data_IF_149762010435
#
_entry.id   IF_149762010435
#
_cell.length_a   1.000
_cell.length_b   1.000
_cell.length_c   1.000
_cell.angle_alpha   90.00
_cell.angle_beta   90.00
_cell.angle_gamma   90.00
#
_symmetry.space_group_name_H-M   'P 1'
#
loop_
_entity.id
_entity.type
_entity.pdbx_description
1 polymer ?
#
# COMPACT_ATOMS: atom_id res chain seq x y z
N UNK A 1 -33.20 23.64 -17.32
CA UNK A 1 -32.51 23.29 -18.67
C UNK A 1 -31.71 24.70 -19.14
N UNK A 2 -32.67 25.25 -19.24
CA UNK A 2 -31.84 27.16 -19.42
C UNK A 2 -30.51 27.60 -18.86
N UNK A 3 -30.93 27.59 -17.30
CA UNK A 3 -29.51 27.73 -16.86
C UNK A 3 -28.15 27.09 -17.33
N UNK A 4 -28.09 25.74 -16.94
CA UNK A 4 -27.36 24.86 -17.65
C UNK A 4 -26.40 25.22 -18.81
N UNK A 5 -27.39 25.48 -19.92
CA UNK A 5 -26.72 25.60 -21.18
C UNK A 5 -25.41 27.52 -21.03
N UNK A 6 -26.17 28.27 -19.98
CA UNK A 6 -25.25 29.46 -19.71
C UNK A 6 -23.98 29.15 -19.12
N UNK A 7 -24.18 28.52 -17.81
CA UNK A 7 -22.79 27.82 -17.48
C UNK A 7 -21.90 27.23 -18.28
N UNK A 8 -22.49 25.88 -18.85
CA UNK A 8 -21.66 25.35 -20.24
C UNK A 8 -20.73 26.48 -20.95
N UNK A 9 -21.38 27.64 -21.32
CA UNK A 9 -20.87 28.18 -22.32
C UNK A 9 -20.60 29.39 -21.72
N UNK A 10 -20.54 29.96 -20.35
CA UNK A 10 -19.65 30.42 -19.82
C UNK A 10 -18.27 29.78 -19.14
N UNK A 11 -17.95 28.59 -18.86
CA UNK A 11 -16.62 27.78 -18.74
C UNK A 11 -16.47 27.75 -19.60
N UNK A 12 -16.73 27.40 -21.31
CA UNK A 12 -15.92 27.45 -22.83
C UNK A 12 -15.61 28.84 -23.08
N UNK A 13 -15.35 30.02 -22.62
CA UNK A 13 -15.80 31.49 -22.68
C UNK A 13 -13.95 31.82 -22.55
N UNK A 14 -13.24 30.84 -21.75
CA UNK A 14 -12.13 31.04 -21.45
C UNK A 14 -11.56 29.50 -21.59
N UNK A 15 -11.31 29.07 -22.03
CA UNK A 15 -10.69 27.68 -22.11
C UNK A 15 -9.76 27.35 -21.64
N UNK A 16 -8.83 28.35 -22.19
CA UNK A 16 -7.01 27.93 -21.04
C UNK A 16 -7.36 27.87 -19.56
N UNK A 17 -8.19 28.82 -19.32
CA UNK A 17 -8.04 28.73 -17.38
C UNK A 17 -9.30 27.58 -16.97
N UNK A 18 -10.42 27.16 -17.54
CA UNK A 18 -11.16 26.60 -17.49
C UNK A 18 -10.38 25.20 -17.43
N UNK A 19 -9.43 25.30 -18.28
CA UNK A 19 -8.87 23.36 -18.50
C UNK A 19 -7.66 23.65 -17.52
N UNK A 20 -6.57 24.85 -17.46
CA UNK A 20 -5.60 24.70 -16.04
C UNK A 20 -5.83 24.11 -14.81
N UNK A 21 -7.49 25.09 -14.94
CA UNK A 21 -8.29 24.83 -13.20
C UNK A 21 -8.68 23.28 -13.04
N UNK A 22 -9.04 22.74 -14.07
CA UNK A 22 -9.75 21.14 -14.35
C UNK A 22 -8.30 20.46 -14.03
N UNK A 23 -6.99 20.87 -15.00
CA UNK A 23 -6.18 20.50 -14.91
C UNK A 23 -5.24 19.72 -13.24
N UNK A 24 -5.29 21.26 -13.11
CA UNK A 24 -4.83 21.48 -11.65
C UNK A 24 -5.53 20.84 -10.38
N UNK A 25 -6.47 20.65 -10.73
CA UNK A 25 -7.76 19.87 -10.00
C UNK A 25 -7.73 18.22 -9.75
N UNK A 26 -7.52 17.79 -11.26
CA UNK A 26 -7.56 16.34 -11.37
C UNK A 26 -5.85 16.33 -10.87
N UNK A 27 -5.11 16.57 -11.20
CA UNK A 27 -3.79 16.24 -10.78
C UNK A 27 -3.34 15.99 -9.18
N UNK A 28 -4.25 17.67 -8.84
CA UNK A 28 -4.01 16.92 -7.21
C UNK A 28 -5.00 15.90 -6.62
N UNK A 29 -5.80 15.70 -7.32
CA UNK A 29 -6.48 14.72 -6.75
C UNK A 29 -6.64 13.33 -6.95
N UNK A 30 -5.98 13.33 -8.04
CA UNK A 30 -4.96 11.84 -8.95
C UNK A 30 -3.84 11.40 -7.03
N UNK A 31 -3.18 12.31 -7.17
CA UNK A 31 -2.07 12.68 -6.01
C UNK A 31 -2.50 11.52 -4.89
N UNK A 32 -4.06 12.86 -4.19
CA UNK A 32 -4.46 12.65 -2.88
C UNK A 32 -4.93 10.77 -3.23
N UNK A 33 -5.70 10.44 -4.47
CA UNK A 33 -6.07 8.78 -4.41
C UNK A 33 -4.92 8.40 -3.95
N UNK A 34 -3.77 8.43 -4.60
CA UNK A 34 -2.48 7.01 -4.29
C UNK A 34 -2.36 7.52 -2.81
N UNK A 35 -2.17 8.18 -2.29
CA UNK A 35 -1.84 8.41 -0.93
C UNK A 35 -3.19 8.00 0.44
N UNK A 36 -4.34 7.72 -0.42
CA UNK A 36 -5.45 7.58 0.70
C UNK A 36 -5.00 6.08 0.24
N UNK A 37 -5.02 5.43 -1.33
CA UNK A 37 -4.91 3.97 -1.49
C UNK A 37 -3.69 3.41 -0.69
N UNK A 38 -2.83 4.08 -0.95
CA UNK A 38 -1.78 3.72 -0.11
C UNK A 38 -2.05 3.11 1.49
N UNK A 39 -2.80 4.18 1.95
CA UNK A 39 -2.70 4.24 3.68
C UNK A 39 -3.78 2.86 3.52
N UNK A 40 -5.06 3.45 2.57
CA UNK A 40 -6.09 2.18 2.79
C UNK A 40 -5.53 0.72 2.63
N UNK A 41 -4.59 0.21 1.37
CA UNK A 41 -4.22 -1.06 1.26
C UNK A 41 -3.31 -1.75 2.82
N UNK A 42 -2.73 -1.06 3.40
CA UNK A 42 -1.90 -1.38 4.71
C UNK A 42 -3.08 -1.70 5.48
N UNK A 43 -4.20 -1.22 5.54
CA UNK A 43 -5.25 -1.98 6.75
C UNK A 43 -5.84 -2.61 5.71
N UNK A 44 -6.20 -2.90 4.72
CA UNK A 44 -7.24 -4.24 4.26
C UNK A 44 -6.17 -5.43 4.45
N UNK A 45 -4.61 -5.51 4.32
CA UNK A 45 -3.50 -6.84 4.57
C UNK A 45 -4.15 -7.32 6.02
N UNK A 46 -4.03 -6.17 6.81
CA UNK A 46 -4.12 -6.32 8.09
C UNK A 46 -5.39 -7.08 8.36
N UNK A 47 -6.82 -6.45 8.31
CA UNK A 47 -7.69 -7.45 8.51
C UNK A 47 -8.23 -8.41 7.46
N UNK A 48 -8.00 -8.34 6.13
CA UNK A 48 -7.84 -10.00 5.74
C UNK A 48 -6.89 -11.51 6.39
N UNK A 49 -5.49 -10.66 6.92
CA UNK A 49 -5.19 -11.94 7.69
C UNK A 49 -6.25 -12.50 8.75
N UNK A 50 -6.86 -11.79 9.20
CA UNK A 50 -7.63 -12.03 10.56
C UNK A 50 -8.30 -13.71 10.39
N UNK A 51 -9.09 -14.01 8.93
CA UNK A 51 -9.46 -15.38 8.32
C UNK A 51 -8.42 -16.30 8.37
N UNK A 52 -7.40 -16.00 8.17
CA UNK A 52 -6.51 -17.43 8.32
C UNK A 52 -5.81 -18.05 9.70
N UNK A 53 -6.47 -17.78 10.67
CA UNK A 53 -6.37 -18.38 11.84
C UNK A 53 -4.46 -18.50 12.63
N UNK A 54 -3.95 -17.47 12.19
CA UNK A 54 -2.62 -17.37 12.38
C UNK A 54 -1.79 -16.80 13.33
N UNK A 55 -1.05 -16.86 14.12
CA UNK A 55 -0.51 -15.93 15.28
C UNK A 55 1.44 -15.85 14.69
N UNK A 56 1.88 -15.37 14.82
CA UNK A 56 3.44 -15.20 14.93
C UNK A 56 4.26 -14.52 15.97
N UNK A 57 4.91 -15.70 16.04
CA UNK A 57 5.89 -15.30 16.80
C UNK A 57 7.34 -14.34 16.68
N UNK A 58 7.84 -13.84 17.64
CA UNK A 58 8.96 -13.29 17.19
C UNK A 58 9.74 -13.03 18.76
N UNK A 59 11.08 -12.04 18.42
CA UNK A 59 11.67 -12.03 19.54
C UNK A 59 11.34 -10.70 20.24
N UNK A 60 11.46 -10.78 21.58
CA UNK A 60 10.51 -9.91 22.37
C UNK A 60 11.47 -8.10 21.51
N UNK A 61 12.52 -8.23 21.68
CA UNK A 61 13.62 -7.32 20.95
C UNK A 61 12.99 -6.34 19.71
N UNK A 62 11.74 -6.83 18.96
CA UNK A 62 11.65 -6.40 17.56
C UNK A 62 12.36 -7.55 16.64
N UNK A 63 12.37 -6.82 15.19
CA UNK A 63 12.98 -7.56 14.09
C UNK A 63 14.08 -7.27 14.23
N UNK A 64 14.98 -6.75 15.16
CA UNK A 64 16.27 -6.84 15.04
C UNK A 64 16.55 -8.67 15.96
N UNK A 65 16.05 -8.73 16.71
CA UNK A 65 15.86 -9.77 17.54
C UNK A 65 15.79 -11.09 16.46
N UNK A 66 16.19 -12.36 17.07
CA UNK A 66 15.77 -13.63 16.34
C UNK A 66 15.18 -14.61 17.22
N UNK A 67 14.64 -15.59 16.73
CA UNK A 67 13.85 -16.99 17.51
C UNK A 67 14.66 -18.06 17.32
N UNK A 68 15.10 -18.90 18.10
CA UNK A 68 15.68 -20.15 18.11
C UNK A 68 14.68 -21.04 17.05
N UNK A 69 15.18 -21.62 15.67
CA UNK A 69 14.73 -22.67 15.14
C UNK A 69 13.92 -23.69 16.19
N UNK A 70 14.77 -24.27 17.03
CA UNK A 70 14.16 -25.37 18.35
C UNK A 70 12.51 -25.04 18.32
N UNK A 71 12.60 -23.93 18.44
CA UNK A 71 10.76 -23.38 19.00
C UNK A 71 9.88 -23.84 18.73
N UNK A 72 10.20 -23.83 16.78
CA UNK A 72 9.37 -24.20 15.79
C UNK A 72 8.80 -25.78 16.25
N UNK A 73 9.84 -26.69 16.73
CA UNK A 73 9.18 -28.43 17.38
C UNK A 73 8.77 -28.50 18.67
N UNK A 74 9.13 -27.20 19.43
CA UNK A 74 8.25 -27.40 20.47
C UNK A 74 7.34 -26.79 20.20
N UNK A 75 7.15 -25.91 19.80
CA UNK A 75 5.45 -25.16 19.52
C UNK A 75 4.44 -25.78 18.53
N UNK A 76 5.16 -26.81 18.01
CA UNK A 76 4.59 -27.47 16.85
C UNK A 76 3.55 -29.00 17.70
N UNK A 77 4.55 -29.03 18.63
CA UNK A 77 3.59 -29.89 19.26
C UNK A 77 2.46 -29.67 20.75
N UNK A 78 2.22 -27.93 20.59
CA UNK A 78 1.09 -27.61 21.44
C UNK A 78 -0.11 -27.92 21.16
N UNK A 79 -1.28 -28.03 22.09
CA UNK A 79 -2.41 -28.29 21.69
C UNK A 79 -2.72 -26.83 20.89
N UNK A 80 -3.70 -27.21 19.89
CA UNK A 80 -4.30 -26.24 19.34
C UNK A 80 -3.16 -25.43 18.12
N UNK A 81 -2.34 -26.04 18.19
CA UNK A 81 -1.24 -25.97 16.58
C UNK A 81 -1.57 -26.93 15.63
N UNK A 82 -1.56 -26.21 14.51
CA UNK A 82 -2.19 -26.92 13.43
C UNK A 82 -0.29 -27.68 12.81
N UNK A 83 0.82 -26.63 12.04
CA UNK A 83 1.92 -26.57 11.67
C UNK A 83 2.44 -25.09 12.18
N UNK A 84 3.38 -25.12 12.61
CA UNK A 84 4.31 -24.08 12.73
C UNK A 84 5.46 -24.32 11.23
N UNK A 85 6.16 -22.68 11.39
CA UNK A 85 6.96 -22.62 10.31
C UNK A 85 7.93 -21.19 10.28
N UNK A 86 9.03 -21.75 10.17
CA UNK A 86 10.10 -20.60 10.57
C UNK A 86 9.84 -19.63 9.40
N UNK A 87 9.77 -17.86 9.22
CA UNK A 87 9.74 -17.06 8.21
C UNK A 87 10.84 -16.31 8.54
N UNK A 88 12.10 -16.09 7.79
CA UNK A 88 12.71 -15.94 7.88
C UNK A 88 13.32 -14.67 6.54
N UNK A 89 12.89 -14.02 6.55
CA UNK A 89 13.08 -12.52 5.45
C UNK A 89 14.68 -12.89 4.72
N UNK A 90 14.91 -13.00 3.78
CA UNK A 90 16.17 -12.81 3.12
C UNK A 90 17.40 -11.52 2.56
N UNK A 91 16.27 -10.69 1.68
CA UNK A 91 16.60 -9.20 1.71
C UNK A 91 18.04 -9.20 0.86
N UNK A 92 18.15 -10.33 -0.40
CA UNK A 92 18.77 -10.09 -1.04
C UNK A 92 18.61 -9.67 -2.50
N UNK A 93 19.48 -9.55 -3.27
CA UNK A 93 19.72 -8.36 -4.56
C UNK A 93 19.53 -10.00 -5.63
N UNK A 94 18.56 -9.49 -6.90
CA UNK A 94 18.44 -10.37 -8.09
C UNK A 94 18.89 -9.42 -9.09
N UNK A 95 20.00 -9.87 -10.20
CA UNK A 95 20.65 -8.88 -10.86
C UNK A 95 20.56 -7.62 -10.45
N UNK A 96 21.37 -7.54 -9.52
CA UNK A 96 21.57 -6.27 -9.09
C UNK A 96 20.61 -5.51 -8.38
N UNK A 97 19.53 -5.21 -8.59
CA UNK A 97 18.08 -4.56 -7.91
C UNK A 97 18.39 -5.29 -6.47
N UNK A 98 18.28 -4.32 -5.79
CA UNK A 98 18.33 -4.39 -4.06
C UNK A 98 16.51 -4.32 -3.95
N UNK A 99 16.33 -5.45 -3.28
CA UNK A 99 15.35 -6.06 -3.06
C UNK A 99 14.17 -6.01 -4.08
N UNK A 100 14.41 -7.05 -5.29
CA UNK A 100 13.34 -6.41 -6.20
C UNK A 100 12.13 -7.73 -5.85
N UNK A 101 12.14 -8.11 -4.55
CA UNK A 101 10.80 -8.85 -4.99
C UNK A 101 10.77 -9.50 -3.10
N UNK A 102 10.13 -10.11 -2.48
CA UNK A 102 9.76 -10.39 -1.04
C UNK A 102 10.62 -11.65 -1.42
N UNK A 103 11.49 -12.42 -0.29
CA UNK A 103 11.87 -13.80 -0.31
C UNK A 103 12.21 -13.90 1.27
N UNK A 104 11.75 -15.21 1.54
CA UNK A 104 11.67 -16.18 2.60
C UNK A 104 12.30 -17.37 2.56
N UNK A 105 13.20 -17.75 3.16
CA UNK A 105 13.14 -18.98 3.59
C UNK A 105 12.50 -19.44 4.92
N UNK A 106 11.83 -20.61 4.53
CA UNK A 106 10.98 -21.45 4.91
C UNK A 106 11.23 -22.88 5.26
N UNK A 107 9.81 -24.01 5.78
CA UNK A 107 10.21 -25.26 6.09
C UNK A 107 8.99 -25.85 4.67
N UNK A 108 9.79 -26.27 3.89
CA UNK A 108 9.16 -27.08 3.20
C UNK A 108 8.11 -27.79 3.17
N UNK A 109 7.93 -28.26 4.52
CA UNK A 109 6.89 -29.28 5.04
C UNK A 109 6.00 -28.79 5.24
N UNK A 110 5.99 -27.38 5.91
CA UNK A 110 4.80 -26.56 6.92
C UNK A 110 4.47 -25.66 6.56
N UNK A 111 5.24 -24.94 5.31
CA UNK A 111 4.87 -23.47 4.73
C UNK A 111 3.44 -23.15 3.96
N UNK A 112 3.05 -24.41 2.91
CA UNK A 112 1.67 -24.66 2.82
C UNK A 112 0.60 -25.05 3.43
N UNK A 113 1.18 -25.75 4.47
CA UNK A 113 -0.19 -26.04 5.81
C UNK A 113 -0.01 -25.02 6.30
N UNK A 114 0.52 -23.84 6.66
CA UNK A 114 0.59 -22.68 7.44
C UNK A 114 -0.13 -21.42 6.39
N UNK A 115 0.20 -20.99 5.02
CA UNK A 115 -0.68 -20.51 4.28
C UNK A 115 -1.66 -21.24 3.26
N UNK A 116 -2.47 -21.80 4.09
CA UNK A 116 -3.03 -23.08 3.37
C UNK A 116 -4.15 -22.52 2.41
N UNK A 117 -3.96 -20.75 2.26
CA UNK A 117 -4.69 -19.94 1.05
C UNK A 117 -3.98 -19.71 -0.03
N UNK A 118 -2.35 -20.57 -0.77
CA UNK A 118 -1.39 -20.83 -1.46
C UNK A 118 -1.46 -22.01 -1.59
N UNK A 119 -1.89 -21.86 -2.87
CA UNK A 119 -2.12 -23.20 -3.49
C UNK A 119 -0.81 -23.19 -4.90
N UNK A 120 -0.35 -25.04 -4.51
CA UNK A 120 1.00 -25.21 -5.35
C UNK A 120 0.78 -26.54 -6.30
N UNK A 121 0.79 -27.04 -7.05
CA UNK A 121 0.68 -28.16 -7.89
C UNK A 121 1.15 -29.64 -6.90
N UNK A 122 0.89 -30.41 -6.77
CA UNK A 122 1.32 -31.70 -5.86
C UNK A 122 3.14 -32.10 -6.56
N UNK A 123 3.06 -32.16 -7.40
CA UNK A 123 4.50 -32.58 -8.00
C UNK A 123 5.62 -31.53 -8.01
N UNK A 124 5.32 -30.57 -8.16
CA UNK A 124 6.06 -29.07 -8.04
C UNK A 124 6.37 -29.13 -6.10
N UNK A 125 5.53 -28.96 -5.46
CA UNK A 125 5.59 -29.33 -3.50
C UNK A 125 6.54 -30.44 -3.39
N UNK A 126 6.13 -31.88 -4.26
CA UNK A 126 7.44 -32.66 -4.10
C UNK A 126 8.48 -32.30 -4.70
N UNK A 127 8.36 -31.47 -5.17
CA UNK A 127 9.88 -31.75 -5.89
C UNK A 127 10.52 -30.17 -5.35
N UNK A 128 9.93 -29.62 -4.32
CA UNK A 128 10.54 -28.81 -3.61
C UNK A 128 10.84 -29.14 -2.22
N UNK A 129 10.01 -29.63 -1.77
CA UNK A 129 10.45 -30.88 -0.57
C UNK A 129 11.75 -31.75 -0.84
N UNK A 130 12.17 -32.25 -1.80
CA UNK A 130 13.30 -33.14 -2.41
C UNK A 130 14.77 -32.26 -2.60
N UNK A 131 14.45 -31.16 -3.08
CA UNK A 131 15.41 -30.47 -3.52
C UNK A 131 16.17 -29.34 -2.88
N UNK A 132 17.27 -29.58 -2.23
CA UNK A 132 17.36 -28.46 -1.13
C UNK A 132 17.71 -27.07 -1.90
N UNK A 133 18.01 -26.88 -3.31
CA UNK A 133 18.20 -25.67 -3.92
C UNK A 133 16.87 -25.22 -4.44
N UNK A 134 15.46 -25.90 -3.95
CA UNK A 134 14.43 -25.76 -4.34
C UNK A 134 14.24 -24.35 -4.23
N UNK A 135 13.01 -23.79 -5.07
CA UNK A 135 12.13 -22.43 -4.46
C UNK A 135 11.10 -22.72 -5.23
N UNK A 136 9.66 -22.20 -4.32
CA UNK A 136 8.18 -21.93 -4.77
C UNK A 136 8.12 -20.41 -4.92
N UNK A 137 7.99 -20.06 -6.36
CA UNK A 137 7.94 -18.30 -6.56
C UNK A 137 6.44 -18.12 -6.64
N UNK A 138 5.97 -16.70 -6.27
CA UNK A 138 4.36 -16.99 -7.44
C UNK A 138 4.31 -16.24 -8.14
N UNK A 139 2.81 -16.76 -8.96
CA UNK A 139 2.74 -16.96 -10.06
C UNK A 139 2.38 -15.10 -10.78
N UNK A 140 2.58 -14.66 -10.37
CA UNK A 140 2.84 -13.16 -10.02
C UNK A 140 4.29 -12.51 -10.83
N UNK A 141 5.28 -13.51 -9.59
CA UNK A 141 6.48 -13.26 -10.11
C UNK A 141 7.09 -13.69 -10.67
N UNK A 142 6.74 -15.15 -11.20
CA UNK A 142 6.42 -15.87 -12.84
C UNK A 142 6.81 -15.21 -13.53
N UNK A 143 5.23 -14.51 -14.06
CA UNK A 143 5.25 -13.79 -14.92
C UNK A 143 5.92 -12.13 -15.06
N UNK A 144 6.03 -11.53 -14.13
CA UNK A 144 6.55 -10.52 -13.97
C UNK A 144 8.00 -10.71 -14.73
N UNK A 145 8.67 -11.67 -13.80
CA UNK A 145 10.30 -12.19 -14.46
C UNK A 145 10.51 -13.09 -15.33
N UNK A 146 9.19 -13.67 -15.99
CA UNK A 146 9.04 -14.69 -16.89
C UNK A 146 9.44 -15.53 -16.70
N UNK A 147 9.83 -16.32 -15.38
CA UNK A 147 10.76 -17.44 -14.81
C UNK A 147 9.52 -18.69 -14.78
N UNK A 148 10.13 -19.64 -15.22
CA UNK A 148 9.87 -20.81 -15.15
C UNK A 148 10.10 -21.92 -14.39
N UNK A 149 9.30 -23.40 -14.14
CA UNK A 149 9.75 -24.20 -13.63
C UNK A 149 11.55 -24.50 -14.84
N UNK A 150 12.34 -24.93 -13.60
CA UNK A 150 13.78 -25.34 -13.56
C UNK A 150 14.56 -24.64 -14.30
N UNK A 151 14.00 -22.76 -13.88
CA UNK A 151 15.00 -21.93 -14.64
C UNK A 151 15.86 -21.40 -13.04
N UNK A 152 17.17 -21.06 -13.31
CA UNK A 152 17.56 -20.51 -12.23
C UNK A 152 17.38 -19.06 -11.93
N UNK A 153 17.52 -19.05 -9.98
CA UNK A 153 16.75 -17.72 -9.50
C UNK A 153 18.13 -17.60 -8.37
N UNK A 154 19.58 -17.13 -9.21
CA UNK A 154 20.37 -16.61 -8.19
C UNK A 154 20.15 -15.51 -7.40
N UNK A 155 20.14 -15.31 -6.38
CA UNK A 155 20.07 -14.08 -4.96
C UNK A 155 21.29 -14.43 -4.45
N UNK A 156 21.38 -12.92 -4.47
CA UNK A 156 22.87 -12.32 -4.00
C UNK A 156 22.74 -11.61 -2.65
N UNK A 157 23.42 -12.23 -1.89
CA UNK A 157 23.09 -11.48 -0.38
C UNK A 157 23.66 -10.18 0.14
N UNK A 158 22.84 -9.52 0.59
CA UNK A 158 23.00 -7.89 1.05
C UNK A 158 22.97 -7.72 2.37
N UNK A 159 21.52 -8.39 2.81
CA UNK A 159 21.49 -8.53 4.52
C UNK A 159 22.47 -9.64 5.05
N UNK A 160 22.52 -10.29 4.63
CA UNK A 160 23.41 -11.50 5.16
C UNK A 160 24.64 -12.08 3.80
N UNK A 161 25.71 -12.47 4.65
CA UNK A 161 27.09 -12.66 3.59
C UNK A 161 26.63 -13.48 2.87
N UNK A 162 26.03 -14.43 2.80
CA UNK A 162 25.74 -15.70 1.55
C UNK A 162 25.22 -15.36 0.43
N UNK A 163 25.41 -15.77 -0.55
CA UNK A 163 24.71 -16.16 -1.89
C UNK A 163 23.71 -16.94 -1.96
N UNK A 164 22.44 -17.27 -2.51
CA UNK A 164 21.68 -18.44 -2.76
C UNK A 164 21.87 -18.89 -4.14
N UNK A 165 21.66 -19.72 -4.29
CA UNK A 165 21.71 -20.17 -5.82
C UNK A 165 20.30 -21.18 -5.84
N UNK A 166 19.51 -20.46 -6.23
CA UNK A 166 18.03 -21.21 -5.99
C UNK A 166 17.57 -22.10 -7.68
N UNK A 167 16.83 -22.50 -7.37
CA UNK A 167 15.97 -23.66 -8.87
C UNK A 167 14.70 -23.13 -8.55
N UNK A 168 14.08 -22.73 -9.79
CA UNK A 168 12.32 -22.79 -9.64
C UNK A 168 11.84 -24.58 -9.63
N UNK A 169 11.55 -24.51 -8.12
CA UNK A 169 10.80 -26.22 -8.71
C UNK A 169 9.26 -25.99 -8.53
N UNK A 170 8.66 -24.93 -8.31
CA UNK A 170 6.84 -24.87 -8.28
C UNK A 170 6.74 -23.13 -8.17
N UNK A 171 5.73 -23.09 -8.63
CA UNK A 171 4.57 -21.75 -8.68
C UNK A 171 3.13 -21.74 -7.84
N UNK A 172 3.04 -21.02 -7.15
CA UNK A 172 2.10 -21.04 -6.49
C UNK A 172 1.09 -19.60 -6.79
N UNK A 173 -0.04 -20.22 -6.40
CA UNK A 173 -1.22 -19.47 -6.72
C UNK A 173 -1.80 -19.14 -5.64
N UNK A 174 -2.73 -18.08 -5.54
CA UNK A 174 -3.50 -17.89 -4.49
C UNK A 174 -5.02 -16.47 -4.83
N UNK A 175 -5.70 -16.52 -3.71
CA UNK A 175 -6.05 -15.35 -3.92
C UNK A 175 -5.97 -14.06 -3.99
N UNK A 176 -7.02 -13.12 -5.12
CA UNK A 176 -6.30 -12.28 -5.94
C UNK A 176 -5.44 -11.02 -4.43
N UNK A 177 -5.66 -10.91 -3.58
CA UNK A 177 -5.26 -10.26 -2.34
C UNK A 177 -3.97 -10.86 -1.79
N UNK A 178 -3.48 -12.92 -1.80
CA UNK A 178 -2.40 -12.85 -1.64
C UNK A 178 -0.99 -11.99 -2.14
N UNK A 179 -0.39 -12.22 -1.32
CA UNK A 179 0.92 -11.86 -2.10
C UNK A 179 1.48 -13.27 -2.95
N UNK A 180 1.17 -12.85 -4.33
CA UNK A 180 1.55 -13.65 -5.20
C UNK A 180 3.29 -13.42 -6.17
N UNK A 181 3.84 -12.07 -4.72
CA UNK A 181 5.19 -11.89 -5.71
C UNK A 181 6.46 -12.38 -4.78
N UNK A 182 6.32 -13.22 -3.62
CA UNK A 182 7.34 -13.76 -3.01
C UNK A 182 7.99 -14.93 -3.60
N UNK A 183 9.17 -15.19 -3.30
CA UNK A 183 9.85 -16.23 -3.29
C UNK A 183 10.42 -17.30 -1.98
N UNK A 184 9.93 -18.42 -1.88
CA UNK A 184 9.73 -19.14 -1.18
C UNK A 184 10.82 -20.32 -0.99
N UNK A 185 11.95 -20.31 -0.13
CA UNK A 185 12.96 -21.65 -0.34
C UNK A 185 13.38 -21.77 0.77
N UNK A 186 14.10 -23.14 0.79
CA UNK A 186 14.61 -24.05 2.29
C UNK A 186 14.78 -23.42 3.36
N UNK A 187 14.84 -23.26 4.32
CA UNK A 187 15.73 -22.52 5.30
C UNK A 187 16.79 -23.55 6.40
N UNK A 188 16.41 -24.95 5.69
CA UNK A 188 17.73 -25.69 6.15
C UNK A 188 18.86 -25.36 5.12
N UNK A 189 18.42 -25.33 3.65
CA UNK A 189 19.20 -24.67 3.32
C UNK A 189 20.43 -23.49 3.29
N UNK A 190 19.73 -22.35 3.78
CA UNK A 190 20.00 -21.13 4.08
C UNK A 190 20.97 -21.18 5.41
N UNK A 191 20.28 -21.68 6.01
CA UNK A 191 21.11 -21.98 7.34
C UNK A 191 21.79 -22.72 7.35
N UNK A 192 22.39 -23.47 6.61
CA UNK A 192 23.19 -24.51 6.20
C UNK A 192 24.26 -23.45 5.08
N UNK A 193 24.10 -22.30 4.97
CA UNK A 193 25.35 -21.21 4.52
C UNK A 193 25.59 -20.80 4.88
N UNK A 194 24.88 -19.88 6.18
CA UNK A 194 25.10 -19.28 7.03
C UNK A 194 26.26 -20.07 7.94
N UNK A 195 25.89 -21.71 8.10
CA UNK A 195 26.72 -22.12 8.93
C UNK A 195 28.63 -22.21 7.77
N UNK A 196 28.58 -22.81 7.16
CA UNK A 196 29.64 -22.43 6.01
C UNK A 196 30.55 -21.26 6.12
N UNK A 197 29.76 -19.98 6.00
CA UNK A 197 30.64 -18.67 6.58
C UNK A 197 30.72 -18.36 7.81
N UNK A 198 30.42 -18.78 9.19
CA UNK A 198 30.63 -18.69 10.25
C UNK A 198 32.04 -19.28 10.40
N UNK A 199 31.77 -20.83 9.93
CA UNK A 199 32.93 -21.99 10.37
C UNK A 199 34.14 -21.31 9.00
N UNK A 200 33.92 -20.97 7.87
CA UNK A 200 35.28 -20.30 7.32
C UNK A 200 36.17 -19.53 7.92
N UNK A 201 35.16 -18.47 8.69
CA UNK A 201 35.66 -17.20 9.31
C UNK A 201 36.09 -17.31 10.47
N UNK A 202 35.78 -18.29 11.04
CA UNK A 202 36.37 -18.88 12.14
C UNK A 202 38.01 -19.59 12.09
N UNK A 203 37.86 -20.21 11.21
CA UNK A 203 39.10 -21.00 10.62
C UNK A 203 40.28 -20.36 10.19
N UNK A 204 39.81 -19.14 9.28
CA UNK A 204 40.39 -18.35 9.21
C UNK A 204 41.40 -17.32 9.81
N UNK A 205 40.79 -17.04 11.44
CA UNK A 205 41.20 -16.44 12.30
C UNK A 205 39.98 -14.90 11.94
N UNK A 206 39.36 -14.72 11.06
CA UNK A 206 38.80 -13.37 11.03
C UNK A 206 37.15 -13.79 12.01
N UNK A 207 36.81 -12.69 12.35
CA UNK A 207 35.52 -12.82 13.31
C UNK A 207 34.48 -12.68 12.11
N UNK A 208 33.55 -13.67 12.03
CA UNK A 208 32.48 -13.90 11.13
C UNK A 208 31.13 -12.50 11.69
N UNK A 209 31.08 -12.08 10.76
CA UNK A 209 29.96 -10.86 10.66
C UNK A 209 28.73 -10.87 11.19
N UNK A 210 28.28 -10.28 11.92
CA UNK A 210 27.53 -10.04 12.91
C UNK A 210 25.97 -11.24 12.59
N UNK A 211 25.59 -11.04 10.86
CA UNK A 211 24.47 -11.73 10.30
C UNK A 211 25.10 -13.24 10.01
N UNK A 212 26.47 -13.47 9.77
CA UNK A 212 26.29 -15.05 9.78
C UNK A 212 26.66 -15.59 11.52
N UNK A 213 26.19 -15.07 12.71
CA UNK A 213 26.07 -15.59 13.47
C UNK A 213 24.42 -15.69 13.86
N UNK A 214 23.52 -15.20 13.06
CA UNK A 214 22.20 -15.64 12.96
C UNK A 214 21.63 -17.56 12.53
N UNK A 215 23.08 -17.88 12.48
CA UNK A 215 22.65 -19.43 12.10
C UNK A 215 21.35 -20.00 13.22
N UNK A 216 20.65 -20.84 12.69
CA UNK A 216 20.54 -21.72 14.17
C UNK A 216 19.07 -20.97 14.12
N UNK A 217 18.95 -19.80 14.00
CA UNK A 217 18.14 -19.21 14.24
C UNK A 217 16.79 -18.84 13.05
N UNK A 218 15.70 -18.08 13.16
CA UNK A 218 14.93 -17.66 12.31
C UNK A 218 14.02 -15.86 12.54
N UNK A 219 14.07 -15.52 11.88
CA UNK A 219 13.45 -13.97 12.01
C UNK A 219 12.48 -14.07 12.70
N UNK A 220 11.30 -15.08 12.47
CA UNK A 220 9.64 -15.21 13.22
C UNK A 220 9.17 -16.60 12.59
N UNK A 221 8.30 -16.90 13.42
CA UNK A 221 7.43 -18.48 13.16
C UNK A 221 6.28 -17.92 13.15
N UNK A 222 5.70 -18.75 11.99
CA UNK A 222 4.25 -18.58 11.61
C UNK A 222 3.93 -19.63 12.07
N UNK A 223 2.94 -19.96 12.72
CA UNK A 223 1.55 -20.77 13.34
C UNK A 223 0.31 -20.50 13.22
N UNK A 224 0.00 -21.64 12.46
CA UNK A 224 -1.59 -22.21 12.14
C UNK A 224 -2.15 -22.57 13.29
N UNK A 225 -3.38 -22.23 13.75
CA UNK A 225 -4.21 -22.25 15.03
C UNK A 225 -5.44 -23.29 14.36
N UNK A 226 -6.36 -24.12 15.30
CA UNK A 226 -7.12 -24.21 14.93
C UNK A 226 -8.73 -23.84 14.93
N UNK A 227 -8.62 -22.89 15.47
CA UNK A 227 -9.91 -22.02 16.09
C UNK A 227 -8.98 -19.83 15.70
N UNK A 228 -9.70 -19.86 15.48
CA UNK A 228 -9.14 -18.09 16.42
C UNK A 228 -9.25 -17.88 17.32
N UNK A 229 -10.46 -18.44 18.73
CA UNK A 229 -10.65 -18.50 19.73
C UNK A 229 -9.23 -18.53 20.46
N UNK A 230 -8.25 -19.88 19.95
CA UNK A 230 -7.07 -20.33 20.90
C UNK A 230 -6.58 -18.83 20.87
N UNK A 231 -6.31 -18.56 19.85
CA UNK A 231 -4.86 -17.35 19.55
C UNK A 231 -4.77 -17.05 20.55
N UNK A 232 -5.12 -16.12 21.25
CA UNK A 232 -4.63 -15.18 22.21
C UNK A 232 -4.33 -16.03 23.73
N UNK A 233 -4.71 -17.24 23.88
CA UNK A 233 -4.29 -18.36 24.97
C UNK A 233 -2.64 -18.52 24.45
N UNK A 234 -2.87 -19.35 23.23
CA UNK A 234 -2.15 -20.38 23.09
C UNK A 234 -0.54 -18.90 22.62
N UNK A 235 -1.06 -18.04 22.45
CA UNK A 235 0.32 -17.08 22.48
C UNK A 235 0.74 -16.04 23.67
N UNK A 236 -0.23 -16.38 24.91
CA UNK A 236 0.39 -16.26 25.83
C UNK A 236 0.75 -17.37 26.47
N UNK A 237 0.83 -18.04 26.37
CA UNK A 237 1.35 -19.46 26.80
C UNK A 237 2.80 -19.92 26.02
N UNK A 238 2.96 -19.44 24.55
CA UNK A 238 4.63 -19.55 24.31
C UNK A 238 5.30 -18.24 25.10
N UNK A 239 4.66 -17.03 25.08
CA UNK A 239 5.79 -15.80 25.60
C UNK A 239 6.29 -16.62 27.12
N UNK A 240 5.01 -16.69 28.01
CA UNK A 240 5.10 -17.09 29.17
C UNK A 240 6.24 -18.59 29.02
N UNK A 241 6.09 -19.42 28.24
CA UNK A 241 7.01 -20.61 28.20
C UNK A 241 8.78 -19.85 28.18
N UNK A 242 8.45 -18.96 27.18
CA UNK A 242 10.14 -18.44 27.13
C UNK A 242 10.36 -17.18 27.52
N UNK A 243 9.93 -16.03 28.49
CA UNK A 243 9.81 -15.19 29.21
C UNK A 243 11.14 -15.58 29.85
N UNK A 244 12.05 -16.35 30.14
CA UNK A 244 12.97 -16.47 30.67
C UNK A 244 14.28 -16.91 30.21
N UNK A 245 13.96 -17.04 28.73
CA UNK A 245 15.20 -17.43 28.05
C UNK A 245 15.47 -16.50 27.60
N UNK A 246 17.13 -16.89 27.29
CA UNK A 246 17.84 -15.64 26.17
C UNK A 246 17.76 -15.33 25.07
N UNK A 247 16.08 -15.77 24.68
CA UNK A 247 14.94 -15.39 23.53
C UNK A 247 14.09 -15.73 23.65
N UNK A 248 13.46 -14.00 24.76
CA UNK A 248 12.36 -13.89 25.15
C UNK A 248 11.50 -13.62 23.53
N UNK A 249 10.26 -13.78 23.90
CA UNK A 249 9.25 -14.04 22.25
C UNK A 249 7.95 -13.17 22.68
N UNK A 250 7.25 -12.46 21.95
CA UNK A 250 6.34 -11.70 21.44
C UNK A 250 5.77 -12.36 20.13
N UNK A 251 4.27 -12.99 20.78
CA UNK A 251 3.42 -13.59 20.09
C UNK A 251 2.33 -12.87 19.97
N UNK A 252 1.60 -12.59 18.59
CA UNK A 252 0.51 -11.74 18.26
C UNK A 252 0.11 -12.21 16.83
N UNK A 253 -1.54 -11.74 16.74
CA UNK A 253 -2.11 -12.69 15.38
C UNK A 253 -1.51 -12.22 14.53
N UNK A 254 -1.59 -12.49 13.12
CA UNK A 254 -0.92 -12.05 12.34
C UNK A 254 -1.57 -10.65 11.60
N UNK A 255 -2.82 -10.25 11.88
CA UNK A 255 -3.05 -8.80 11.60
C UNK A 255 -2.46 -7.92 12.87
N UNK A 256 -2.13 -8.50 14.15
CA UNK A 256 -1.67 -7.51 14.90
C UNK A 256 0.03 -7.43 14.56
N UNK A 257 1.13 -8.08 14.00
CA UNK A 257 1.80 -8.54 12.93
C UNK A 257 2.41 -7.62 11.99
N UNK A 258 0.93 -7.38 11.10
CA UNK A 258 0.75 -6.23 10.03
C UNK A 258 0.66 -5.34 10.10
N UNK A 259 -0.07 -4.86 11.29
CA UNK A 259 -0.44 -3.79 11.67
C UNK A 259 1.01 -2.79 12.35
N UNK A 260 1.44 -4.05 13.12
CA UNK A 260 3.22 -3.26 13.43
C UNK A 260 3.98 -2.78 12.41
N UNK A 261 3.84 -3.61 11.25
CA UNK A 261 4.99 -3.33 10.33
C UNK A 261 4.01 -1.55 9.76
N UNK A 262 3.02 -1.77 9.55
CA UNK A 262 2.21 -0.82 9.52
C UNK A 262 2.28 0.52 10.46
N UNK A 263 2.45 0.45 11.51
CA UNK A 263 3.07 1.42 12.85
C UNK A 263 4.47 1.71 12.94
N UNK A 264 5.04 0.91 12.54
CA UNK A 264 6.63 1.38 12.23
C UNK A 264 6.61 2.50 10.80
N UNK A 265 5.92 2.72 10.06
CA UNK A 265 5.61 3.89 9.55
C UNK A 265 4.76 4.85 10.24
N UNK A 266 4.55 4.64 11.34
CA UNK A 266 3.21 5.42 12.01
C UNK A 266 3.34 6.93 11.91
N UNK A 267 4.93 7.59 11.90
CA UNK A 267 4.99 8.71 11.29
C UNK A 267 4.86 9.15 10.12
N UNK A 268 4.93 8.46 9.01
CA UNK A 268 4.44 8.32 7.55
C UNK A 268 2.84 8.55 7.60
N UNK A 269 2.00 7.96 8.26
CA UNK A 269 0.72 8.11 8.52
C UNK A 269 0.41 9.50 8.53
N UNK A 270 1.26 10.13 9.70
CA UNK A 270 0.83 11.54 10.23
C UNK A 270 1.04 12.39 9.06
N UNK A 271 2.08 12.32 8.32
CA UNK A 271 2.52 13.33 7.18
C UNK A 271 1.35 12.61 5.75
N UNK A 272 1.61 11.58 5.16
CA UNK A 272 0.15 11.52 4.69
C UNK A 272 -0.89 12.42 4.97
N UNK A 273 -1.49 12.21 5.94
CA UNK A 273 -2.48 13.25 6.75
C UNK A 273 -2.17 14.23 6.24
N UNK A 274 -0.89 14.95 6.60
CA UNK A 274 -0.60 16.59 6.65
C UNK A 274 -0.41 16.97 5.35
N UNK A 275 -0.01 15.72 4.22
CA UNK A 275 0.05 15.90 2.94
C UNK A 275 -1.30 15.90 2.04
N UNK A 276 -2.08 15.41 2.40
CA UNK A 276 -3.18 14.88 2.25
C UNK A 276 -4.12 16.44 2.09
N UNK A 277 -4.28 17.05 3.58
CA UNK A 277 -4.72 18.15 4.06
C UNK A 277 -4.65 19.60 3.32
N UNK A 278 -2.46 19.58 2.86
CA UNK A 278 -2.25 20.68 2.29
C UNK A 278 -2.78 20.53 1.06
N UNK A 279 -2.97 19.74 -0.02
CA UNK A 279 -3.07 19.15 -1.00
C UNK A 279 -4.90 19.79 -0.95
N UNK A 280 -5.86 19.97 0.03
CA UNK A 280 -7.09 20.11 -0.11
C UNK A 280 -6.85 22.11 0.10
N UNK A 281 -6.19 22.09 1.14
CA UNK A 281 -5.71 23.41 0.79
C UNK A 281 -5.34 24.56 -0.10
N UNK A 282 -4.32 23.60 -0.75
CA UNK A 282 -3.44 24.16 -2.02
C UNK A 282 -4.91 24.50 -2.94
N UNK A 283 -5.80 23.32 -3.37
CA UNK A 283 -6.79 23.01 -4.00
C UNK A 283 -7.90 24.67 -3.96
N UNK A 284 -8.40 24.89 -2.70
CA UNK A 284 -9.21 25.56 -2.19
C UNK A 284 -8.77 27.00 -2.60
N UNK A 285 -7.20 27.19 -2.65
CA UNK A 285 -6.16 28.85 -3.35
C UNK A 285 -6.40 28.99 -4.66
N UNK A 286 -6.12 27.75 -5.39
CA UNK A 286 -5.81 27.53 -6.33
C UNK A 286 -7.47 27.76 -7.51
N UNK A 287 -8.27 27.13 -6.77
CA UNK A 287 -10.18 27.06 -7.39
C UNK A 287 -10.56 28.43 -7.20
N UNK A 288 -10.43 28.74 -5.97
CA UNK A 288 -11.17 30.73 -5.47
C UNK A 288 -9.96 31.55 -6.11
N UNK A 289 -8.81 31.58 -6.43
CA UNK A 289 -8.47 32.32 -7.04
C UNK A 289 -8.92 32.49 -8.54
N UNK A 290 -8.91 31.12 -9.17
CA UNK A 290 -9.24 30.91 -10.37
C UNK A 290 -10.80 31.81 -10.74
N UNK A 291 -11.67 31.08 -9.60
CA UNK A 291 -12.88 32.30 -9.52
C UNK A 291 -13.27 33.01 -9.16
N UNK A 292 -12.18 33.80 -8.52
CA UNK A 292 -11.84 35.65 -8.00
C UNK A 292 -11.62 36.15 -9.33
N UNK A 293 -10.89 35.60 -10.26
CA UNK A 293 -10.56 36.14 -11.29
C UNK A 293 -11.48 36.33 -12.72
N UNK A 294 -12.47 34.71 -12.80
CA UNK A 294 -13.73 35.09 -13.70
C UNK A 294 -14.64 35.80 -13.22
N UNK A 295 -14.61 36.60 -11.92
CA UNK A 295 -15.63 37.05 -11.19
C UNK A 295 -15.15 38.39 -11.58
N UNK A 296 -14.58 38.82 -11.52
CA UNK A 296 -13.47 40.14 -11.92
C UNK A 296 -13.98 40.16 -13.45
N UNK A 297 -13.39 39.22 -14.10
CA UNK A 297 -13.87 39.68 -16.29
C UNK A 297 -15.36 39.83 -16.29
N UNK A 298 -16.28 39.15 -15.58
CA UNK A 298 -17.60 39.56 -15.83
C UNK A 298 -18.45 40.38 -14.82
N UNK A 299 -17.72 40.97 -14.08
CA UNK A 299 -18.79 42.02 -13.21
C UNK A 299 -19.61 43.14 -14.08
N UNK A 300 -19.65 43.49 -15.39
CA UNK A 300 -20.45 44.14 -16.15
C UNK A 300 -21.28 43.20 -16.51
N UNK A 301 -21.46 41.80 -16.79
CA UNK A 301 -22.27 40.59 -16.73
C UNK A 301 -22.93 40.15 -16.24
N UNK A 302 -22.91 40.54 -14.81
CA UNK A 302 -23.10 40.08 -13.17
C UNK A 302 -24.45 41.42 -13.37
N UNK A 303 -23.70 42.46 -13.43
CA UNK A 303 -24.62 44.38 -12.84
C UNK A 303 -25.96 44.04 -14.24
N UNK A 304 -25.60 43.52 -15.39
CA UNK A 304 -26.49 43.86 -16.14
C UNK A 304 -27.54 42.65 -16.22
N UNK A 305 -27.16 41.12 -15.12
CA UNK A 305 -28.17 40.43 -15.14
C UNK A 305 -28.88 41.08 -14.04
N UNK A 306 -28.38 41.77 -12.97
CA UNK A 306 -29.12 42.45 -11.75
C UNK A 306 -30.42 43.53 -12.15
N UNK A 307 -29.60 43.97 -13.32
CA UNK A 307 -30.48 45.09 -13.85
C UNK A 307 -31.39 44.63 -14.30
N UNK A 308 -31.79 43.68 -15.23
CA UNK A 308 -33.27 42.79 -15.80
C UNK A 308 -33.54 41.73 -15.06
N UNK A 309 -33.35 42.34 -13.23
CA UNK A 309 -34.17 41.69 -12.29
C UNK A 309 -33.91 40.44 -11.65
N UNK A 310 -32.33 39.72 -12.02
CA UNK A 310 -31.70 38.58 -11.34
C UNK A 310 -31.46 38.89 -10.00
N UNK A 311 -32.45 38.02 -9.31
CA UNK A 311 -32.18 38.17 -7.42
C UNK A 311 -30.31 38.01 -7.11
N UNK A 312 -30.29 38.32 -6.02
CA UNK A 312 -28.86 37.99 -5.37
C UNK A 312 -28.65 36.79 -5.18
N UNK A 313 -29.78 36.10 -5.15
CA UNK A 313 -29.07 34.24 -5.05
C UNK A 313 -29.30 33.77 -5.79
N UNK A 314 -30.19 33.90 -7.40
CA UNK A 314 -29.94 33.42 -8.53
C UNK A 314 -28.15 34.00 -8.80
N UNK A 315 -27.84 34.27 -8.66
CA UNK A 315 -26.65 34.82 -9.14
C UNK A 315 -25.44 34.04 -8.32
N UNK A 316 -25.80 34.34 -7.18
CA UNK A 316 -25.13 33.26 -6.45
C UNK A 316 -25.26 31.88 -6.61
N UNK A 317 -26.30 31.58 -6.66
CA UNK A 317 -26.27 30.03 -7.52
C UNK A 317 -26.07 29.78 -8.56
N UNK A 318 -25.79 30.62 -9.38
CA UNK A 318 -25.69 30.38 -10.92
C UNK A 318 -23.93 30.59 -10.71
N UNK A 319 -23.05 30.93 -9.84
CA UNK A 319 -21.43 31.14 -9.80
C UNK A 319 -21.24 30.00 -8.87
N UNK A 320 -21.54 29.46 -7.95
CA UNK A 320 -21.48 28.34 -7.15
C UNK A 320 -21.79 27.31 -8.06
N UNK A 321 -22.74 27.36 -8.87
CA UNK A 321 -22.83 25.65 -9.60
C UNK A 321 -21.55 25.76 -10.78
N UNK A 322 -21.51 27.05 -10.94
CA UNK A 322 -19.68 27.04 -12.52
C UNK A 322 -18.58 26.28 -11.32
N UNK A 323 -18.42 26.88 -10.18
CA UNK A 323 -17.53 26.44 -9.45
C UNK A 323 -18.00 24.98 -9.21
N UNK A 324 -18.70 24.04 -8.99
CA UNK A 324 -19.05 23.18 -8.60
C UNK A 324 -18.53 22.13 -9.46
N UNK A 325 -18.96 22.89 -11.30
CA UNK A 325 -19.20 22.28 -11.55
C UNK A 325 -17.49 21.82 -12.58
N UNK A 326 -16.69 22.83 -12.50
CA UNK A 326 -15.48 22.62 -12.87
C UNK A 326 -14.54 22.19 -11.85
N UNK A 327 -14.65 22.15 -10.64
CA UNK A 327 -14.28 21.32 -9.56
C UNK A 327 -14.73 19.99 -10.03
N UNK A 328 -15.62 19.88 -9.73
CA UNK A 328 -16.09 17.90 -10.18
C UNK A 328 -15.89 17.73 -11.77
N UNK A 329 -15.86 18.21 -12.78
CA UNK A 329 -15.00 17.49 -13.79
C UNK A 329 -13.86 17.37 -13.52
N UNK A 330 -12.89 18.14 -13.07
CA UNK A 330 -11.62 17.41 -12.52
C UNK A 330 -11.61 17.16 -11.86
N UNK A 331 -12.22 16.59 -10.34
CA UNK A 331 -12.43 15.49 -9.67
C UNK A 331 -12.88 14.06 -10.06
N UNK A 332 -13.87 14.54 -11.23
CA UNK A 332 -14.17 13.29 -11.45
C UNK A 332 -12.71 12.37 -12.76
N UNK A 333 -11.85 12.93 -13.60
CA UNK A 333 -11.16 13.17 -13.92
C UNK A 333 -9.90 12.39 -13.18
N UNK A 334 -9.27 13.16 -11.76
CA UNK A 334 -8.73 12.47 -10.88
C UNK A 334 -8.82 11.47 -10.18
N UNK A 335 -10.12 11.08 -9.99
CA UNK A 335 -11.05 10.42 -9.17
C UNK A 335 -10.99 8.90 -9.50
N UNK A 336 -11.94 9.13 -10.89
CA UNK A 336 -11.63 7.95 -11.81
C UNK A 336 -10.70 8.12 -12.55
N UNK A 337 -10.04 8.47 -13.05
CA UNK A 337 -8.74 8.82 -13.78
C UNK A 337 -7.76 7.52 -13.05
N UNK A 338 -7.34 7.83 -11.85
CA UNK A 338 -6.68 7.11 -10.72
C UNK A 338 -7.10 5.96 -10.46
N UNK A 339 -8.30 5.48 -10.06
CA UNK A 339 -8.81 4.48 -10.07
C UNK A 339 -8.87 3.56 -11.56
N UNK A 340 -9.34 4.17 -12.89
CA UNK A 340 -8.96 3.67 -14.02
C UNK A 340 -7.47 2.83 -14.44
N UNK A 341 -6.63 4.15 -14.16
CA UNK A 341 -5.20 3.90 -14.23
C UNK A 341 -4.76 3.03 -13.57
N UNK A 342 -4.69 2.78 -12.17
CA UNK A 342 -4.87 1.91 -10.79
C UNK A 342 -5.36 0.19 -11.54
N UNK A 343 -6.55 0.05 -12.30
CA UNK A 343 -7.02 -1.01 -12.18
C UNK A 343 -6.36 -1.68 -13.46
N UNK A 344 -5.83 -0.93 -14.62
CA UNK A 344 -4.80 -1.16 -15.75
C UNK A 344 -3.40 -1.39 -15.61
N UNK A 345 -2.99 -0.74 -14.81
CA UNK A 345 -1.09 -0.65 -14.27
C UNK A 345 -1.12 -0.89 -13.14
N UNK A 346 -0.53 -2.13 -12.70
CA UNK A 346 0.08 -3.03 -11.71
C UNK A 346 1.59 -2.00 -11.06
N UNK A 347 1.51 -1.57 -10.70
CA UNK A 347 2.52 -0.55 -9.93
C UNK A 347 3.52 -1.68 -9.28
N UNK A 348 3.08 -2.93 -8.89
CA UNK A 348 3.79 -4.05 -7.29
C UNK A 348 4.90 -3.89 -7.89
N UNK A 349 5.55 -4.15 -8.96
CA UNK A 349 6.63 -4.60 -9.72
C UNK A 349 7.44 -3.60 -9.05
N UNK A 350 7.39 -2.79 -9.65
CA UNK A 350 8.08 -1.99 -9.15
C UNK A 350 8.67 -1.04 -7.78
N UNK A 351 7.50 -1.77 -6.38
CA UNK A 351 7.78 -1.26 -5.22
C UNK A 351 9.12 -2.23 -4.51
N UNK A 352 9.45 -3.02 -5.25
CA UNK A 352 10.72 -3.54 -4.38
C UNK A 352 9.98 -4.76 -3.31
N UNK A 353 8.80 -5.13 -3.64
CA UNK A 353 8.26 -5.77 -2.57
C UNK A 353 7.34 -5.35 -1.51
N UNK A 354 7.20 -4.19 -1.67
CA UNK A 354 6.62 -3.22 -0.61
C UNK A 354 5.08 -3.47 -0.40
N UNK A 355 4.47 -3.41 -1.71
CA UNK A 355 3.05 -3.83 -1.81
C UNK A 355 3.14 -4.63 -2.98
N UNK A 356 2.53 -5.77 -2.36
CA UNK A 356 2.25 -7.41 -3.30
C UNK A 356 0.94 -6.73 -4.42
N UNK A 357 -0.01 -5.74 -4.01
CA UNK A 357 -0.84 -4.97 -5.11
C UNK A 357 -1.00 -3.67 -4.88
N UNK A 358 -1.26 -2.69 -5.46
CA UNK A 358 -1.98 -1.88 -5.56
C UNK A 358 -3.18 -1.43 -6.26
N UNK A 359 -4.29 -0.78 -5.50
CA UNK A 359 -5.47 -0.51 -6.32
C UNK A 359 -5.88 0.75 -5.96
N UNK A 360 -6.77 1.61 -6.48
CA UNK A 360 -8.23 2.56 -5.97
C UNK A 360 -9.25 1.75 -5.68
N UNK A 361 -9.70 1.87 -4.19
CA UNK A 361 -10.68 1.22 -4.09
C UNK A 361 -12.19 2.19 -4.69
N UNK A 362 -13.24 1.92 -4.68
CA UNK A 362 -14.70 2.64 -4.71
C UNK A 362 -15.15 3.33 -3.83
N UNK A 363 -14.29 2.83 -2.61
CA UNK A 363 -14.89 3.92 -1.47
C UNK A 363 -14.12 5.02 -1.35
N UNK A 364 -12.81 5.40 -2.08
CA UNK A 364 -11.35 5.91 -1.81
C UNK A 364 -12.33 7.03 -3.14
N UNK A 365 -12.54 6.68 -4.77
CA UNK A 365 -12.72 7.03 -5.68
C UNK A 365 -13.90 7.87 -5.00
N UNK A 366 -15.23 8.03 -4.25
CA UNK A 366 -15.99 8.46 -4.50
C UNK A 366 -15.97 8.90 -2.96
N UNK A 367 -15.16 9.25 -1.98
CA UNK A 367 -14.26 9.79 -0.99
C UNK A 367 -13.78 11.52 -2.21
N UNK A 368 -12.76 10.94 -3.02
CA UNK A 368 -12.37 11.97 -3.99
C UNK A 368 -13.16 12.90 -4.78
N UNK A 369 -14.45 12.54 -5.08
CA UNK A 369 -15.45 13.23 -5.50
C UNK A 369 -16.03 13.71 -4.59
N UNK A 370 -16.21 13.21 -3.02
CA UNK A 370 -16.79 14.23 -2.43
C UNK A 370 -16.08 15.25 -2.12
N UNK A 371 -14.73 15.40 -1.89
CA UNK A 371 -14.14 16.38 -1.78
C UNK A 371 -13.75 17.39 -2.69
N UNK A 372 -13.99 16.59 -3.81
CA UNK A 372 -14.07 17.92 -5.59
C UNK A 372 -15.14 18.68 -5.33
N UNK A 373 -15.94 18.23 -4.92
CA UNK A 373 -17.39 18.63 -5.27
C UNK A 373 -17.47 20.06 -3.74
N UNK A 374 -16.84 19.48 -2.24
CA UNK A 374 -16.94 20.53 -1.20
C UNK A 374 -15.58 21.35 -1.91
N UNK A 375 -14.64 20.89 -2.01
CA UNK A 375 -13.66 22.37 -2.53
C UNK A 375 -14.18 23.27 -3.75
N UNK A 376 -15.02 22.73 -4.69
CA UNK A 376 -15.82 23.53 -5.52
C UNK A 376 -16.80 24.45 -4.70
N UNK A 377 -17.77 24.17 -3.63
CA UNK A 377 -18.43 24.78 -3.33
C UNK A 377 -17.73 26.20 -2.09
N UNK A 378 -16.69 25.46 -1.51
CA UNK A 378 -15.76 26.30 -0.72
C UNK A 378 -15.20 27.30 -1.37
N UNK A 379 -14.25 26.86 -2.41
CA UNK A 379 -13.57 28.05 -3.16
C UNK A 379 -14.19 29.07 -3.91
N UNK A 380 -16.01 28.42 -5.00
CA UNK A 380 -16.35 29.42 -5.25
C UNK A 380 -17.38 30.08 -4.28
N UNK A 381 -17.54 29.95 -2.69
CA UNK A 381 -18.30 30.91 -1.98
C UNK A 381 -18.27 32.08 -1.65
N UNK A 382 -17.11 32.46 -1.58
CA UNK A 382 -16.61 33.66 -1.54
C UNK A 382 -16.48 34.84 -2.67
N UNK A 383 -16.18 34.31 -3.72
CA UNK A 383 -16.24 34.99 -4.88
C UNK A 383 -17.56 35.56 -5.48
N UNK A 384 -18.68 33.98 -5.21
CA UNK A 384 -20.02 33.91 -5.37
C UNK A 384 -20.65 34.98 -4.62
N UNK A 385 -20.26 35.21 -3.41
CA UNK A 385 -20.81 36.16 -2.20
C UNK A 385 -20.31 37.98 -2.92
N UNK A 386 -19.52 37.82 -3.06
CA UNK A 386 -19.14 39.12 -3.66
C UNK A 386 -19.61 39.32 -4.94
N UNK A 387 -19.97 38.80 -5.86
CA UNK A 387 -20.43 38.79 -6.91
C UNK A 387 -22.64 39.29 -6.82
N UNK A 388 -22.69 38.25 -6.04
CA UNK A 388 -24.31 38.65 -5.39
C UNK A 388 -24.35 39.94 -4.80
N UNK A 389 -23.32 40.10 -4.21
CA UNK A 389 -23.29 41.74 -3.22
C UNK A 389 -22.92 42.97 -4.18
N UNK A 390 -22.38 42.59 -4.87
CA UNK A 390 -21.71 43.74 -6.17
C UNK A 390 -22.92 45.31 -6.88
N UNK A 391 -22.95 46.48 -6.35
CA UNK A 391 -23.83 47.16 -7.15
C UNK A 391 -23.92 47.03 -8.53
N UNK A 392 -25.29 47.22 -9.30
CA UNK A 392 -25.53 47.67 -9.96
C UNK A 392 -24.76 48.97 -10.66
N UNK A 393 -24.62 49.96 -10.36
CA UNK A 393 -24.11 51.38 -10.70
C UNK A 393 -22.15 50.77 -10.71
N UNK A 394 -22.03 50.80 -9.67
CA UNK A 394 -20.29 50.19 -10.00
C UNK A 394 -19.66 49.36 -11.04
N UNK A 395 -20.97 48.04 -11.39
CA UNK A 395 -20.48 47.40 -12.27
C UNK A 395 -20.60 47.96 -13.77
N UNK A 396 -21.66 48.84 -13.82
CA UNK A 396 -21.39 49.16 -15.61
C UNK A 396 -20.68 50.86 -15.46
N UNK A 397 -20.52 51.48 -14.23
CA UNK A 397 -19.23 52.24 -14.57
C UNK A 397 -18.04 52.14 -15.05
N UNK A 398 -17.62 50.50 -15.00
CA UNK A 398 -15.84 49.99 -15.07
C UNK A 398 -16.38 50.13 -16.86
N UNK A 399 -17.31 50.45 -17.58
CA UNK A 399 -17.35 50.47 -19.14
C UNK A 399 -17.11 51.75 -19.61
N UNK A 400 -17.24 52.80 -18.90
CA UNK A 400 -16.41 54.04 -19.55
C UNK A 400 -14.73 54.57 -19.42
#
# INVERSE_FOLDING_TARGET
>A
MKYFRYIFRNARRNPVRSVLTIASTSICLFLMMILLAFFAINNEVAVESRIYNRIVTMNANGFAGMVPIAFVGEVSKMDGVVAATPFSWFGGKYHDEVMPFSQFAVDAETIFTVMDELTVAPDQLEAFKENKDGCVIGSKLARDRQLKLGDPLPLKGDLYPVDMNLTVRGIYSGPARADQRMCLFRFDYFDEALKRVTMSSASGGSLAPASAKRSGNAGTIFIKCKTADIMPSLGKKIDDLYRNSDFPTRTQTEEAFSKMFADMLGDLKSAIYGIGLAVVVALLFVAGNAMAMAMRERTTEVAVLKAIGFSKGLVLFLVLTEAVLVAGVGGAIGALGSKAFFDYVDIAPYTGGFLPFFYVSWNIAILGLCVSLFVGLASGLFPAILAANSSVINGLRKVV
#
